data_IF_926489268716
#
_entry.id   IF_926489268716
#
_cell.length_a   1.000
_cell.length_b   1.000
_cell.length_c   1.000
_cell.angle_alpha   90.00
_cell.angle_beta   90.00
_cell.angle_gamma   90.00
#
_symmetry.space_group_name_H-M   'P 1'
#
loop_
_entity.id
_entity.type
_entity.pdbx_description
1 polymer ?
#
# COMPACT_ATOMS: atom_id res chain seq x y z
N UNK A 1 0.36 58.54 53.59
CA UNK A 1 -0.33 58.91 52.34
C UNK A 1 -1.34 58.44 51.81
N UNK A 2 -3.00 58.43 52.86
CA UNK A 2 -4.10 57.84 52.37
C UNK A 2 -3.82 56.49 51.11
N UNK A 3 -5.32 56.07 52.11
CA UNK A 3 -5.50 54.61 51.91
C UNK A 3 -6.83 54.39 50.57
N UNK A 4 -7.47 53.23 50.49
CA UNK A 4 -8.72 53.31 49.56
C UNK A 4 -8.50 51.77 49.83
N UNK A 5 -10.03 51.44 49.61
CA UNK A 5 -10.26 50.14 49.75
C UNK A 5 -10.90 50.12 48.82
N UNK A 6 -11.50 48.53 48.37
CA UNK A 6 -12.21 48.08 47.04
C UNK A 6 -12.88 47.30 47.48
N UNK A 7 -13.94 46.92 47.85
CA UNK A 7 -15.44 46.21 47.70
C UNK A 7 -15.03 44.74 47.73
N UNK A 8 -15.75 44.13 48.73
CA UNK A 8 -16.73 43.05 48.42
C UNK A 8 -18.09 43.01 47.69
N UNK A 9 -17.85 41.62 46.68
CA UNK A 9 -19.31 41.80 45.42
C UNK A 9 -19.91 40.60 46.04
N UNK A 10 -21.11 40.52 46.23
CA UNK A 10 -21.91 39.27 46.77
C UNK A 10 -21.54 38.11 45.90
N UNK A 11 -22.04 36.67 46.80
CA UNK A 11 -22.17 35.52 46.43
C UNK A 11 -23.27 35.05 46.06
N UNK A 12 -23.69 34.79 44.85
CA UNK A 12 -25.19 34.68 44.65
C UNK A 12 -25.27 33.16 44.54
N UNK A 13 -25.93 31.98 45.25
CA UNK A 13 -26.06 30.99 45.33
C UNK A 13 -26.88 30.35 44.24
N UNK A 14 -26.56 29.85 43.16
CA UNK A 14 -27.14 29.32 41.82
C UNK A 14 -27.94 27.83 42.68
N UNK A 15 -29.17 27.96 42.43
CA UNK A 15 -29.55 26.57 43.05
C UNK A 15 -30.15 26.11 42.30
N UNK A 16 -28.82 24.89 41.47
CA UNK A 16 -29.22 23.53 40.58
C UNK A 16 -30.82 23.10 41.40
N UNK A 17 -31.59 23.42 40.60
CA UNK A 17 -33.33 22.61 40.31
C UNK A 17 -32.79 21.04 39.29
N UNK A 18 -33.08 19.97 39.75
CA UNK A 18 -32.33 18.90 39.71
C UNK A 18 -34.09 18.27 38.95
N UNK A 19 -34.62 18.78 37.32
CA UNK A 19 -35.59 17.88 36.59
C UNK A 19 -35.32 16.89 36.24
N UNK A 20 -35.80 15.67 36.76
CA UNK A 20 -35.91 14.25 36.43
C UNK A 20 -37.20 14.21 35.40
N UNK A 21 -36.23 14.09 34.04
CA UNK A 21 -37.22 13.93 32.95
C UNK A 21 -37.09 12.16 32.37
N UNK A 22 -38.38 11.43 32.46
CA UNK A 22 -38.03 10.13 32.06
C UNK A 22 -38.06 9.93 30.97
N UNK A 23 -36.97 9.26 30.89
CA UNK A 23 -36.64 8.33 29.54
C UNK A 23 -37.41 6.89 29.23
N UNK A 24 -38.33 7.12 28.62
CA UNK A 24 -39.19 6.57 27.57
C UNK A 24 -38.21 5.25 27.07
N UNK A 25 -37.97 4.01 27.04
CA UNK A 25 -37.20 3.84 26.18
C UNK A 25 -38.19 2.40 25.05
N UNK A 26 -38.32 3.43 24.20
CA UNK A 26 -38.59 2.93 22.31
C UNK A 26 -37.73 2.14 22.22
N UNK A 27 -38.40 0.90 21.87
CA UNK A 27 -37.44 -0.02 20.97
C UNK A 27 -37.37 -0.02 19.86
N UNK A 28 -36.48 0.43 19.05
CA UNK A 28 -36.34 0.14 17.76
C UNK A 28 -36.53 -0.99 16.70
N UNK A 29 -37.98 -0.66 16.08
CA UNK A 29 -38.50 -1.42 15.11
C UNK A 29 -37.63 -2.13 14.13
N UNK A 30 -37.24 -3.51 13.85
CA UNK A 30 -36.15 -3.69 13.01
C UNK A 30 -36.95 -3.46 11.87
N UNK A 31 -36.20 -2.65 11.27
CA UNK A 31 -36.23 -2.85 9.50
C UNK A 31 -36.71 -4.39 8.96
N UNK A 32 -37.20 -4.24 7.97
CA UNK A 32 -37.71 -5.76 7.22
C UNK A 32 -35.94 -5.67 6.54
N UNK A 33 -35.46 -6.93 6.66
CA UNK A 33 -34.49 -7.50 5.92
C UNK A 33 -34.73 -6.95 4.04
N UNK A 34 -33.68 -6.27 3.56
CA UNK A 34 -33.71 -5.99 1.86
C UNK A 34 -34.04 -7.43 1.31
N UNK A 35 -34.53 -7.21 -0.04
CA UNK A 35 -34.21 -8.88 -0.72
C UNK A 35 -33.40 -9.23 -1.01
N UNK A 36 -32.74 -10.23 -0.71
CA UNK A 36 -31.75 -10.61 -1.70
C UNK A 36 -31.45 -10.61 -2.95
N UNK A 37 -30.02 -10.27 -3.35
CA UNK A 37 -29.50 -9.65 -4.66
C UNK A 37 -29.62 -11.04 -5.51
N UNK A 38 -30.36 -10.91 -6.76
CA UNK A 38 -30.69 -12.19 -7.58
C UNK A 38 -29.14 -12.26 -7.87
N UNK A 39 -28.95 -13.95 -7.46
CA UNK A 39 -27.44 -14.96 -7.93
C UNK A 39 -27.51 -14.99 -9.75
N UNK A 40 -26.67 -13.99 -10.44
CA UNK A 40 -26.03 -14.44 -11.50
C UNK A 40 -25.26 -15.60 -11.56
N UNK A 41 -26.00 -16.87 -11.72
CA UNK A 41 -25.51 -18.17 -12.43
C UNK A 41 -24.25 -17.40 -13.63
N UNK A 42 -23.27 -17.75 -12.70
CA UNK A 42 -22.53 -17.87 -14.57
C UNK A 42 -22.03 -19.21 -15.13
N UNK A 43 -22.09 -19.19 -16.58
CA UNK A 43 -21.65 -20.33 -17.10
C UNK A 43 -20.18 -20.33 -17.41
N UNK A 44 -19.79 -21.54 -17.06
CA UNK A 44 -18.26 -21.37 -17.65
C UNK A 44 -17.81 -21.80 -18.83
N UNK A 45 -17.02 -20.93 -18.85
CA UNK A 45 -16.56 -20.45 -20.32
C UNK A 45 -15.72 -21.92 -21.19
N UNK A 46 -15.80 -22.53 -22.40
CA UNK A 46 -15.03 -23.12 -22.85
C UNK A 46 -13.54 -23.32 -22.97
N UNK A 47 -13.08 -24.27 -22.20
CA UNK A 47 -11.96 -24.48 -22.21
C UNK A 47 -10.98 -24.93 -23.85
N UNK A 48 -10.10 -24.40 -23.93
CA UNK A 48 -9.53 -24.72 -25.16
C UNK A 48 -8.28 -25.65 -24.69
N UNK A 49 -8.22 -26.28 -25.53
CA UNK A 49 -6.88 -27.63 -25.93
C UNK A 49 -5.55 -26.95 -25.83
N UNK A 50 -4.95 -27.00 -24.75
CA UNK A 50 -3.22 -27.17 -25.52
C UNK A 50 -2.61 -27.88 -26.41
N UNK A 51 -1.81 -26.79 -27.08
CA UNK A 51 -0.76 -27.67 -28.04
C UNK A 51 0.39 -28.32 -27.77
N UNK A 52 -0.19 -29.59 -28.61
CA UNK A 52 0.97 -30.47 -28.36
C UNK A 52 2.55 -30.18 -28.50
N UNK A 53 3.16 -30.46 -27.78
CA UNK A 53 4.92 -30.37 -27.97
C UNK A 53 5.55 -30.92 -29.40
N UNK A 54 6.26 -30.14 -30.20
CA UNK A 54 7.15 -30.39 -31.47
C UNK A 54 8.05 -31.76 -31.33
N UNK A 55 8.93 -32.66 -32.06
CA UNK A 55 9.36 -33.36 -31.61
C UNK A 55 10.98 -32.58 -31.82
N UNK A 56 11.60 -33.49 -31.09
CA UNK A 56 12.95 -33.01 -30.73
C UNK A 56 13.91 -33.43 -32.52
N UNK A 57 15.21 -33.06 -32.98
CA UNK A 57 15.52 -33.35 -33.90
C UNK A 57 16.88 -34.13 -33.33
N UNK A 58 17.22 -34.72 -34.26
CA UNK A 58 18.51 -35.83 -33.71
C UNK A 58 19.49 -35.05 -34.69
N UNK A 59 20.75 -34.86 -33.35
CA UNK A 59 21.98 -34.64 -33.21
C UNK A 59 22.33 -35.56 -34.47
N UNK A 60 22.94 -34.48 -35.73
CA UNK A 60 24.28 -35.37 -36.76
C UNK A 60 25.72 -34.73 -36.34
N UNK A 61 26.63 -36.36 -36.46
CA UNK A 61 27.57 -36.16 -35.62
C UNK A 61 28.27 -36.19 -36.18
N UNK A 62 29.55 -34.91 -36.53
CA UNK A 62 30.64 -34.16 -37.71
C UNK A 62 31.88 -34.84 -36.86
N UNK A 63 32.50 -35.39 -38.32
CA UNK A 63 33.95 -35.47 -38.11
C UNK A 63 35.33 -35.10 -37.38
N UNK A 64 36.02 -35.83 -36.89
CA UNK A 64 37.02 -35.42 -35.77
C UNK A 64 38.09 -34.16 -36.57
N UNK A 65 38.22 -33.21 -35.91
CA UNK A 65 39.95 -32.50 -36.70
C UNK A 65 40.62 -33.15 -36.84
N UNK A 66 42.00 -32.77 -37.43
CA UNK A 66 43.55 -33.45 -37.41
C UNK A 66 44.04 -32.33 -36.37
N UNK A 67 45.14 -32.65 -35.97
CA UNK A 67 46.16 -32.37 -35.01
C UNK A 67 46.97 -31.29 -35.51
N UNK A 68 46.63 -29.96 -35.00
CA UNK A 68 47.70 -29.20 -35.71
C UNK A 68 48.49 -28.79 -34.03
N UNK A 69 50.14 -28.60 -34.69
CA UNK A 69 51.04 -28.69 -33.87
C UNK A 69 51.46 -27.07 -32.61
N UNK A 70 51.05 -27.56 -31.63
CA UNK A 70 51.51 -26.78 -30.54
C UNK A 70 51.77 -25.77 -30.29
N UNK A 71 51.76 -24.22 -30.77
CA UNK A 71 52.33 -22.83 -29.70
C UNK A 71 52.34 -22.88 -28.46
N UNK A 72 53.58 -22.42 -28.55
CA UNK A 72 54.27 -21.99 -27.14
C UNK A 72 53.17 -21.25 -26.01
N UNK A 73 53.18 -22.07 -24.56
CA UNK A 73 51.69 -20.88 -23.88
C UNK A 73 52.77 -19.70 -23.51
N UNK A 74 51.83 -18.73 -24.55
CA UNK A 74 51.79 -16.87 -23.89
C UNK A 74 51.13 -17.01 -22.48
N UNK A 75 51.58 -16.70 -21.36
CA UNK A 75 50.66 -16.38 -20.41
C UNK A 75 50.09 -15.79 -20.30
N UNK A 76 48.56 -15.68 -19.57
CA UNK A 76 47.08 -15.39 -20.10
C UNK A 76 47.00 -14.02 -19.22
N UNK A 77 47.36 -13.02 -20.39
CA UNK A 77 46.76 -11.19 -19.87
C UNK A 77 45.58 -11.35 -18.72
N UNK A 78 45.67 -11.32 -17.94
CA UNK A 78 44.41 -11.12 -16.46
C UNK A 78 43.17 -10.54 -17.34
N UNK A 79 42.32 -11.68 -17.59
CA UNK A 79 41.01 -11.02 -18.09
C UNK A 79 39.86 -9.54 -17.36
N UNK A 80 40.05 -8.57 -17.63
CA UNK A 80 39.28 -8.03 -16.53
C UNK A 80 37.86 -8.39 -15.88
N UNK A 81 37.75 -8.49 -15.02
CA UNK A 81 37.13 -9.12 -13.90
C UNK A 81 35.82 -8.46 -14.08
N UNK A 82 34.78 -8.90 -14.49
CA UNK A 82 33.87 -8.09 -14.87
C UNK A 82 33.08 -7.99 -13.69
N UNK A 83 33.07 -6.40 -12.64
CA UNK A 83 32.07 -6.23 -11.61
C UNK A 83 30.65 -6.91 -11.96
N UNK A 84 30.26 -7.56 -11.01
CA UNK A 84 28.71 -8.02 -11.25
C UNK A 84 28.12 -6.93 -10.94
N UNK A 85 27.42 -6.38 -11.96
CA UNK A 85 26.33 -5.12 -12.46
C UNK A 85 24.97 -5.43 -11.49
N UNK A 86 25.07 -5.04 -10.46
CA UNK A 86 24.36 -5.31 -9.48
C UNK A 86 22.47 -5.24 -9.86
N UNK A 87 21.90 -5.70 -9.90
CA UNK A 87 20.39 -5.35 -10.52
C UNK A 87 19.78 -4.01 -9.88
N UNK A 88 18.96 -3.21 -10.43
CA UNK A 88 18.55 -2.00 -9.72
C UNK A 88 17.43 -3.43 -8.42
N UNK A 89 17.36 -2.21 -7.75
CA UNK A 89 15.80 -3.02 -6.56
C UNK A 89 14.75 -2.91 -7.85
N UNK A 90 14.04 -3.89 -7.13
CA UNK A 90 12.53 -4.12 -7.33
C UNK A 90 11.59 -3.79 -6.58
N UNK A 91 10.77 -2.23 -6.42
CA UNK A 91 9.71 -1.94 -5.98
C UNK A 91 8.56 -2.23 -6.36
N UNK A 92 8.00 -2.87 -5.50
CA UNK A 92 6.50 -2.93 -5.82
C UNK A 92 5.51 -2.45 -5.43
N UNK A 93 4.76 -0.92 -5.95
CA UNK A 93 3.75 -0.20 -5.68
C UNK A 93 2.39 -0.51 -5.62
N UNK A 94 1.64 -1.04 -4.72
CA UNK A 94 -0.15 -1.47 -4.67
C UNK A 94 -0.75 -0.31 -4.06
N UNK A 95 -1.75 0.34 -5.23
CA UNK A 95 -2.70 1.10 -5.21
C UNK A 95 -3.74 0.32 -4.04
N UNK A 96 -4.35 0.73 -3.38
CA UNK A 96 -5.52 0.25 -2.32
C UNK A 96 -6.56 0.35 -3.68
N UNK A 97 -7.44 -0.90 -2.72
CA UNK A 97 -8.64 -1.21 -3.30
C UNK A 97 -9.17 -1.92 -4.91
N UNK A 98 -10.27 -2.63 -5.13
CA UNK A 98 -10.40 -3.39 -6.44
C UNK A 98 -11.51 -1.93 -6.95
N UNK A 99 -11.64 -2.32 -8.79
CA UNK A 99 -12.80 -1.66 -9.04
C UNK A 99 -13.83 -2.41 -9.47
N UNK A 100 -13.86 -3.93 -8.66
CA UNK A 100 -15.39 -4.25 -8.13
C UNK A 100 -14.87 -5.20 -6.91
N UNK A 101 -16.08 -5.86 -6.18
CA UNK A 101 -16.08 -6.51 -4.88
C UNK A 101 -15.11 -7.83 -5.53
N UNK A 102 -14.51 -8.35 -4.64
CA UNK A 102 -13.78 -9.16 -4.35
C UNK A 102 -14.54 -10.10 -3.02
N UNK A 103 -14.37 -11.52 -3.76
CA UNK A 103 -14.76 -12.18 -2.45
C UNK A 103 -14.31 -13.54 -2.84
N UNK A 104 -12.93 -14.19 -2.36
CA UNK A 104 -12.68 -14.87 -2.63
C UNK A 104 -11.94 -15.94 -1.43
N UNK A 105 -11.54 -17.13 -1.51
CA UNK A 105 -10.50 -17.58 -0.16
C UNK A 105 -9.08 -17.75 -0.53
N UNK A 106 -8.25 -17.29 0.02
CA UNK A 106 -7.43 -17.93 -0.41
C UNK A 106 -6.71 -19.40 -0.15
N UNK A 107 -6.86 -19.66 -0.44
CA UNK A 107 -6.10 -21.37 -0.71
C UNK A 107 -5.55 -21.97 -0.12
N UNK A 108 -4.29 -20.88 0.51
CA UNK A 108 -2.99 -21.37 1.08
C UNK A 108 -3.49 -21.58 2.43
N UNK A 109 -4.29 -20.56 2.96
CA UNK A 109 -4.55 -20.10 4.79
C UNK A 109 -5.84 -20.21 4.98
N UNK A 110 -6.72 -20.46 3.78
CA UNK A 110 -8.08 -20.48 4.23
C UNK A 110 -8.97 -19.19 4.49
N UNK A 111 -7.86 -18.09 4.33
CA UNK A 111 -8.35 -16.78 4.85
C UNK A 111 -9.49 -16.66 3.73
N UNK A 112 -10.43 -15.50 4.34
CA UNK A 112 -11.54 -14.91 2.90
C UNK A 112 -10.16 -13.69 2.64
N UNK A 113 -10.34 -13.46 1.51
CA UNK A 113 -9.56 -12.44 0.66
C UNK A 113 -10.82 -11.59 -0.16
N UNK A 114 -11.15 -10.67 0.77
CA UNK A 114 -12.00 -9.39 0.26
C UNK A 114 -11.23 -7.93 0.21
N UNK A 115 -11.90 -7.59 -1.14
CA UNK A 115 -11.59 -6.58 -1.27
C UNK A 115 -12.99 -5.75 -2.04
N UNK A 116 -12.85 -4.62 -1.69
CA UNK A 116 -13.82 -3.48 -3.32
C UNK A 116 -13.34 -2.15 -3.17
N UNK A 117 -14.68 -1.78 -4.08
CA UNK A 117 -14.32 -0.44 -4.60
C UNK A 117 -14.74 0.49 -3.15
N UNK A 118 -13.65 1.79 -2.92
CA UNK A 118 -13.81 2.38 -1.89
C UNK A 118 -13.35 3.37 -2.67
N UNK A 119 -14.35 4.98 -2.78
CA UNK A 119 -14.58 5.62 -3.65
C UNK A 119 -14.76 7.48 -2.74
N UNK A 120 -13.84 8.27 -2.64
CA UNK A 120 -13.16 8.42 -3.85
C UNK A 120 -11.48 7.83 -3.79
N UNK A 121 -10.89 6.96 -2.66
CA UNK A 121 -9.89 6.57 -2.09
C UNK A 121 -9.25 5.87 -3.36
N UNK A 122 -10.19 4.77 -4.03
CA UNK A 122 -9.41 3.89 -5.54
C UNK A 122 -8.79 5.12 -6.54
N UNK A 123 -8.92 6.11 -6.51
CA UNK A 123 -8.95 7.04 -7.90
C UNK A 123 -7.18 7.69 -7.35
N UNK A 124 -8.07 8.10 -6.08
CA UNK A 124 -6.44 8.74 -5.29
C UNK A 124 -5.14 8.13 -4.91
N UNK A 125 -5.25 6.73 -4.18
CA UNK A 125 -4.33 5.94 -4.48
C UNK A 125 -3.42 5.47 -5.57
N UNK A 126 -4.55 5.31 -6.77
CA UNK A 126 -3.72 5.05 -8.06
C UNK A 126 -3.17 5.84 -8.64
N UNK A 127 -3.43 7.29 -8.33
CA UNK A 127 -2.85 8.46 -8.93
C UNK A 127 -1.71 8.54 -7.80
N UNK A 128 -1.53 8.76 -6.94
CA UNK A 128 -1.10 8.69 -6.01
C UNK A 128 0.79 7.18 -6.17
N UNK A 129 0.01 6.28 -6.67
CA UNK A 129 0.83 5.31 -6.72
C UNK A 129 1.49 4.88 -8.02
N UNK A 130 0.71 5.52 -9.13
CA UNK A 130 1.19 5.87 -10.17
C UNK A 130 2.42 6.65 -10.38
N UNK A 131 2.14 7.70 -9.60
CA UNK A 131 2.69 9.17 -9.68
C UNK A 131 4.56 9.16 -8.68
N UNK A 132 4.31 8.11 -8.22
CA UNK A 132 5.59 7.39 -6.98
C UNK A 132 5.91 6.51 -7.88
N UNK A 133 5.72 5.48 -8.51
CA UNK A 133 6.17 4.69 -9.59
C UNK A 133 7.10 5.40 -10.50
N UNK A 134 6.48 6.52 -11.35
CA UNK A 134 7.02 7.01 -12.54
C UNK A 134 8.55 7.65 -11.86
N UNK A 135 8.10 8.59 -10.68
CA UNK A 135 9.77 9.14 -9.87
C UNK A 135 10.18 7.92 -9.64
N UNK A 136 10.25 7.20 -8.84
CA UNK A 136 11.18 5.53 -8.50
C UNK A 136 11.77 5.61 -9.81
N UNK A 137 10.91 4.69 -11.09
CA UNK A 137 11.37 4.62 -12.31
C UNK A 137 12.55 5.83 -12.66
N UNK A 138 12.19 7.29 -12.73
CA UNK A 138 13.22 8.27 -12.74
C UNK A 138 14.48 8.21 -11.95
N UNK A 139 14.17 8.01 -10.80
CA UNK A 139 15.85 7.68 -10.16
C UNK A 139 16.00 6.57 -9.91
N UNK A 140 15.83 5.61 -11.04
CA UNK A 140 17.09 4.53 -11.37
C UNK A 140 16.30 2.54 -10.88
N UNK A 141 15.14 3.03 -9.85
CA UNK A 141 14.89 1.78 -10.01
C UNK A 141 13.84 1.10 -10.56
N UNK A 142 13.82 -0.22 -10.74
CA UNK A 142 12.55 -1.27 -11.15
C UNK A 142 11.42 -1.00 -10.25
N UNK A 143 10.07 -0.99 -11.15
CA UNK A 143 9.31 -0.16 -10.15
C UNK A 143 8.18 -1.62 -11.13
N UNK A 144 7.13 -2.26 -10.42
CA UNK A 144 6.18 -2.87 -10.91
C UNK A 144 5.00 -2.18 -9.91
N UNK A 145 3.50 -1.93 -10.50
CA UNK A 145 2.63 -1.70 -9.99
C UNK A 145 1.22 -2.84 -9.93
N UNK A 146 0.80 -3.08 -8.91
CA UNK A 146 0.04 -4.37 -8.53
C UNK A 146 -0.95 -4.56 -9.49
N UNK A 147 -1.83 -3.08 -10.21
CA UNK A 147 -2.62 -2.92 -10.86
C UNK A 147 -2.40 -2.11 -11.98
N UNK A 148 -3.23 -2.27 -13.06
CA UNK A 148 -2.51 -1.22 -14.49
C UNK A 148 -3.66 -0.29 -14.60
N UNK A 149 -4.42 0.02 -14.10
CA UNK A 149 -5.61 1.12 -13.97
C UNK A 149 -6.68 1.24 -12.42
N UNK A 150 -6.71 2.34 -11.83
CA UNK A 150 -7.77 2.55 -10.54
C UNK A 150 -8.95 1.61 -10.81
N UNK A 151 -9.65 0.79 -11.78
CA UNK A 151 -10.67 -0.15 -11.20
C UNK A 151 -10.47 -1.25 -12.01
N UNK A 152 -9.00 -1.68 -12.27
CA UNK A 152 -8.79 -3.14 -12.17
C UNK A 152 -9.30 -3.92 -10.97
N UNK A 153 -9.67 -5.16 -11.16
CA UNK A 153 -9.78 -5.78 -9.86
C UNK A 153 -8.50 -6.99 -9.65
N UNK A 154 -7.87 -6.68 -8.55
CA UNK A 154 -7.23 -7.78 -8.06
C UNK A 154 -7.01 -8.09 -6.75
N UNK A 155 -6.96 -9.43 -6.31
CA UNK A 155 -7.24 -9.74 -5.52
C UNK A 155 -5.86 -9.20 -4.45
N UNK A 156 -5.96 -9.67 -2.94
CA UNK A 156 -5.15 -9.10 -2.02
C UNK A 156 -3.95 -10.49 -1.86
N UNK A 157 -4.22 -11.45 -2.14
CA UNK A 157 -3.42 -12.97 -2.53
C UNK A 157 -2.57 -12.58 -3.73
N UNK A 158 -3.45 -11.73 -5.01
CA UNK A 158 -2.67 -11.55 -6.70
C UNK A 158 -1.96 -10.42 -6.11
N UNK A 159 -1.74 -9.54 -5.57
CA UNK A 159 -1.38 -7.91 -5.36
C UNK A 159 0.10 -8.95 -4.62
N UNK A 160 -0.09 -9.80 -3.46
CA UNK A 160 1.13 -10.14 -2.76
C UNK A 160 1.86 -11.11 -3.45
N UNK A 161 1.61 -12.26 -4.52
CA UNK A 161 2.21 -12.73 -5.38
C UNK A 161 2.90 -11.72 -6.67
N UNK A 162 2.76 -10.63 -7.26
CA UNK A 162 3.66 -9.71 -7.93
C UNK A 162 4.79 -9.43 -7.15
N UNK A 163 4.76 -9.34 -6.12
CA UNK A 163 5.81 -8.93 -5.08
C UNK A 163 6.80 -9.78 -4.92
N UNK A 164 6.38 -11.20 -4.24
CA UNK A 164 7.04 -12.16 -4.04
C UNK A 164 7.67 -12.88 -5.29
N UNK A 165 6.92 -13.08 -6.60
CA UNK A 165 7.67 -13.63 -7.68
C UNK A 165 8.73 -12.76 -8.15
N UNK A 166 8.33 -11.33 -7.92
CA UNK A 166 9.67 -10.47 -8.66
C UNK A 166 10.47 -10.28 -7.57
N UNK A 167 10.92 -11.09 -6.51
CA UNK A 167 11.10 -10.57 -5.46
C UNK A 167 11.71 -9.46 -4.91
N UNK A 168 10.80 -8.71 -5.01
CA UNK A 168 10.57 -7.21 -4.53
C UNK A 168 11.80 -7.30 -3.12
N UNK A 169 12.27 -5.88 -3.53
CA UNK A 169 13.43 -5.34 -2.17
C UNK A 169 12.31 -4.98 -0.97
N UNK A 170 11.43 -4.57 -1.72
CA UNK A 170 10.25 -3.71 -0.90
C UNK A 170 8.41 -3.48 -1.42
N UNK A 171 7.98 -3.91 -0.99
CA UNK A 171 6.76 -3.29 -1.33
C UNK A 171 5.77 -2.59 -0.51
N UNK A 172 4.91 -1.52 -1.13
CA UNK A 172 4.60 -0.90 -0.20
C UNK A 172 2.60 -0.57 -0.84
N UNK A 173 1.90 -0.91 0.24
CA UNK A 173 0.40 -0.43 -0.02
C UNK A 173 0.31 0.94 -0.01
N UNK A 174 -0.28 1.97 -0.68
CA UNK A 174 -0.85 3.39 -0.87
C UNK A 174 -2.38 2.96 -0.27
N UNK A 175 -2.99 3.51 0.66
CA UNK A 175 -3.99 3.52 1.11
C UNK A 175 -4.29 5.50 1.96
N UNK A 176 -5.59 5.81 1.66
CA UNK A 176 -6.08 6.98 2.46
C UNK A 176 -7.00 6.25 3.66
N UNK A 177 -7.73 7.09 4.33
CA UNK A 177 -8.81 7.42 5.06
C UNK A 177 -9.52 8.51 5.24
N UNK A 178 -10.84 8.77 4.49
CA UNK A 178 -12.05 9.47 4.56
C UNK A 178 -12.87 9.56 5.85
N UNK A 179 -12.94 8.86 6.82
CA UNK A 179 -13.05 8.88 7.75
C UNK A 179 -12.18 9.74 8.81
N UNK A 180 -10.98 10.18 8.74
CA UNK A 180 -10.04 10.48 9.29
C UNK A 180 -9.58 11.89 8.79
N UNK A 181 -9.64 12.80 9.76
CA UNK A 181 -8.82 14.21 9.60
C UNK A 181 -7.50 14.18 8.33
N UNK A 182 -7.07 15.15 8.22
CA UNK A 182 -5.73 15.34 7.41
C UNK A 182 -4.39 15.28 8.18
N UNK A 183 -4.67 15.11 9.50
CA UNK A 183 -3.74 14.61 10.93
C UNK A 183 -3.69 13.64 11.21
N UNK A 184 -4.11 12.78 10.92
CA UNK A 184 -3.95 11.22 10.72
C UNK A 184 -3.34 10.91 9.59
N UNK A 185 -2.14 10.15 9.85
CA UNK A 185 -0.76 9.34 8.92
C UNK A 185 -0.36 8.71 9.76
N UNK A 186 -0.25 7.10 8.83
CA UNK A 186 0.24 5.95 9.56
C UNK A 186 1.10 4.91 8.48
N UNK A 187 1.90 4.12 8.57
CA UNK A 187 2.89 3.85 8.74
C UNK A 187 2.77 2.18 9.35
N UNK A 188 2.36 0.87 8.92
CA UNK A 188 2.00 -0.25 9.21
C UNK A 188 3.10 -1.54 8.40
N UNK A 189 4.03 -2.45 9.49
CA UNK A 189 4.46 -3.39 9.27
C UNK A 189 4.06 -4.77 9.17
N UNK A 190 5.28 -5.78 9.01
CA UNK A 190 4.73 -7.22 9.05
C UNK A 190 5.08 -7.34 10.30
N UNK A 191 5.40 -6.27 11.01
CA UNK A 191 5.96 -6.87 12.34
C UNK A 191 5.11 -6.36 13.84
N UNK A 192 4.66 -5.50 13.47
CA UNK A 192 3.72 -4.39 14.76
C UNK A 192 4.27 -3.57 14.69
N UNK A 193 4.02 -3.47 16.31
CA UNK A 193 4.87 -2.60 17.49
C UNK A 193 4.95 -3.06 18.81
N UNK A 194 6.23 -2.89 19.15
CA UNK A 194 6.27 -3.67 20.71
C UNK A 194 5.52 -2.98 21.51
N UNK A 195 4.76 -3.73 22.80
CA UNK A 195 4.26 -3.29 24.00
C UNK A 195 5.31 -4.02 25.40
N UNK A 196 4.85 -3.80 26.02
CA UNK A 196 5.60 -3.61 27.56
C UNK A 196 7.18 -4.41 26.85
N UNK A 197 7.82 -3.95 25.90
CA UNK A 197 9.10 -4.94 25.68
C UNK A 197 8.86 -6.08 24.57
N UNK A 198 7.71 -6.48 23.85
CA UNK A 198 7.45 -7.60 23.19
C UNK A 198 6.68 -7.15 22.24
N UNK A 199 7.03 -7.65 20.82
CA UNK A 199 5.72 -7.30 19.91
C UNK A 199 4.68 -8.75 19.85
N UNK A 200 3.74 -8.04 19.86
CA UNK A 200 2.57 -9.13 19.56
C UNK A 200 2.32 -9.82 18.02
N UNK A 201 1.62 -11.02 18.24
CA UNK A 201 1.97 -12.05 17.02
C UNK A 201 1.00 -11.01 16.19
N UNK A 202 1.65 -10.99 15.12
CA UNK A 202 0.91 -10.70 13.55
C UNK A 202 0.55 -11.76 12.80
N UNK A 203 -0.96 -11.35 12.79
CA UNK A 203 -2.09 -12.31 12.36
C UNK A 203 -3.29 -12.03 11.71
N UNK A 204 -4.02 -12.70 10.98
CA UNK A 204 -5.40 -12.84 10.59
C UNK A 204 -6.24 -14.36 10.74
N UNK A 205 -7.47 -14.41 10.97
CA UNK A 205 -8.44 -15.07 11.14
C UNK A 205 -8.29 -15.40 12.28
N UNK A 206 -9.21 -15.87 13.13
CA UNK A 206 -9.73 -17.11 14.52
C UNK A 206 -9.63 -18.38 14.55
N UNK A 207 -9.55 -18.59 15.67
CA UNK A 207 -9.20 -20.26 16.14
C UNK A 207 -8.40 -21.22 15.29
N UNK A 208 -9.02 -22.15 14.62
CA UNK A 208 -8.05 -22.95 13.64
C UNK A 208 -7.89 -22.55 12.38
N UNK A 209 -8.16 -21.50 11.83
CA UNK A 209 -8.08 -20.74 10.96
C UNK A 209 -7.16 -19.22 10.89
N UNK A 210 -6.74 -19.16 12.04
CA UNK A 210 -5.93 -18.09 12.44
C UNK A 210 -4.75 -18.72 11.97
N UNK A 211 -4.00 -17.67 10.89
CA UNK A 211 -2.93 -17.61 10.30
C UNK A 211 -1.77 -16.32 10.85
N UNK A 212 -0.91 -17.00 11.53
CA UNK A 212 0.07 -15.89 12.46
C UNK A 212 1.35 -16.03 11.00
N UNK A 213 1.78 -14.44 10.76
CA UNK A 213 3.21 -14.23 9.94
C UNK A 213 4.38 -14.47 11.08
N UNK A 214 5.06 -15.24 10.15
CA UNK A 214 6.54 -16.03 11.10
C UNK A 214 7.64 -15.72 10.80
N UNK A 215 7.49 -15.27 9.25
CA UNK A 215 8.88 -15.15 8.52
C UNK A 215 9.26 -13.61 9.30
N UNK A 216 10.65 -13.73 10.41
CA UNK A 216 11.57 -13.22 11.01
C UNK A 216 12.16 -12.21 10.69
N UNK A 217 12.91 -12.35 9.56
CA UNK A 217 13.73 -11.64 8.51
C UNK A 217 12.65 -10.78 7.87
N UNK A 218 11.78 -11.10 6.83
CA UNK A 218 10.45 -10.03 6.62
C UNK A 218 10.04 -9.20 7.47
N UNK A 219 9.92 -9.64 8.39
CA UNK A 219 9.09 -8.72 9.83
C UNK A 219 10.01 -7.69 9.91
N UNK A 220 11.65 -8.08 10.33
CA UNK A 220 12.50 -7.10 11.09
C UNK A 220 12.79 -6.08 10.01
N UNK A 221 13.09 -6.38 8.57
CA UNK A 221 12.80 -5.53 7.09
C UNK A 221 11.63 -5.05 6.75
N UNK A 222 10.51 -4.78 7.06
CA UNK A 222 9.42 -4.44 7.07
C UNK A 222 9.25 -3.27 7.87
N UNK A 223 9.93 -3.95 9.26
CA UNK A 223 9.57 -2.40 10.71
C UNK A 223 10.92 -1.55 10.23
N UNK A 224 12.23 -1.80 10.13
CA UNK A 224 13.01 -0.87 9.21
C UNK A 224 12.35 0.01 8.05
N UNK A 225 11.75 -0.76 7.22
CA UNK A 225 11.54 0.09 6.23
C UNK A 225 10.08 1.00 6.58
N UNK A 226 9.55 0.61 7.28
CA UNK A 226 8.26 1.51 7.86
C UNK A 226 8.44 3.01 8.87
N UNK A 227 9.38 2.45 9.83
CA UNK A 227 10.05 3.50 10.60
C UNK A 227 10.77 4.45 9.60
N UNK A 228 11.21 4.13 8.40
CA UNK A 228 12.29 5.02 7.51
C UNK A 228 11.76 5.67 6.80
N UNK A 229 9.96 5.51 6.09
CA UNK A 229 9.41 5.83 5.73
C UNK A 229 8.42 6.66 6.46
N UNK A 230 7.88 6.54 7.46
CA UNK A 230 7.71 7.15 8.71
C UNK A 230 7.90 8.63 9.00
N UNK A 231 9.59 8.43 9.08
CA UNK A 231 10.21 9.14 9.24
C UNK A 231 10.48 10.33 8.38
N UNK A 232 10.83 9.94 6.78
CA UNK A 232 11.11 10.68 5.72
C UNK A 232 9.22 11.34 5.37
N UNK A 233 8.47 11.11 5.36
CA UNK A 233 6.86 11.53 5.28
C UNK A 233 6.69 12.42 6.11
N UNK A 234 7.54 12.17 7.38
CA UNK A 234 7.15 13.42 8.63
C UNK A 234 7.83 14.52 8.03
N UNK A 235 9.10 14.63 7.82
CA UNK A 235 9.65 15.42 7.20
C UNK A 235 9.19 16.47 5.91
N UNK A 236 8.66 15.62 4.90
CA UNK A 236 8.24 15.75 3.82
C UNK A 236 6.92 16.17 3.79
N UNK A 237 5.92 16.28 4.77
CA UNK A 237 4.59 16.31 4.88
C UNK A 237 4.60 17.24 5.90
N UNK A 238 5.17 17.63 7.42
CA UNK A 238 5.43 18.57 7.59
C UNK A 238 4.37 18.29 9.02
N UNK A 239 4.12 17.37 9.37
CA UNK A 239 3.25 16.35 10.15
C UNK A 239 3.61 14.81 10.90
N UNK A 240 3.37 14.41 11.47
CA UNK A 240 3.85 13.08 12.35
C UNK A 240 3.36 12.38 11.30
N UNK A 241 4.01 11.30 11.01
CA UNK A 241 3.69 9.90 10.50
C UNK A 241 3.89 9.06 11.56
N UNK A 242 2.84 8.39 12.39
CA UNK A 242 2.65 7.26 13.17
C UNK A 242 3.26 5.89 12.05
N UNK A 243 4.28 5.05 12.85
CA UNK A 243 4.21 4.04 13.13
C UNK A 243 3.15 2.72 14.20
N UNK A 244 2.54 2.16 12.87
CA UNK A 244 1.06 1.37 14.24
C UNK A 244 0.70 -0.31 13.80
N UNK A 245 0.47 -0.41 14.56
CA UNK A 245 -0.59 -1.74 14.48
C UNK A 245 -1.36 -1.46 13.86
N UNK A 246 -1.95 -2.30 12.91
CA UNK A 246 -3.31 -1.78 12.65
C UNK A 246 -4.53 -2.91 13.47
N UNK A 247 -5.81 -2.67 12.46
CA UNK A 247 -7.20 -3.76 13.61
C UNK A 247 -7.78 -3.71 12.51
N UNK A 248 -8.41 -4.98 12.53
CA UNK A 248 -9.07 -5.42 11.44
C UNK A 248 -10.63 -6.19 12.39
N UNK A 249 -10.06 -6.28 13.61
CA UNK A 249 -10.83 -6.72 14.20
C UNK A 249 -12.43 -6.16 14.18
N UNK A 250 -13.62 -6.89 14.01
CA UNK A 250 -14.67 -5.57 14.70
C UNK A 250 -15.20 -5.18 12.80
N UNK A 251 -14.79 -5.52 11.70
CA UNK A 251 -14.23 -5.06 10.24
C UNK A 251 -15.73 -6.47 8.96
N UNK A 252 -16.46 -6.74 9.64
CA UNK A 252 -17.14 -7.64 8.53
C UNK A 252 -16.74 -7.17 7.00
N UNK A 253 -17.19 -7.39 6.10
CA UNK A 253 -16.61 -9.02 5.94
C UNK A 253 -15.16 -9.39 6.25
N UNK A 254 -14.60 -8.92 6.88
CA UNK A 254 -12.75 -9.07 6.84
C UNK A 254 -13.28 -9.93 7.77
N UNK A 255 -11.99 -10.96 7.85
CA UNK A 255 -11.41 -11.46 9.13
C UNK A 255 -11.08 -10.82 10.23
N UNK A 256 -10.73 -10.89 11.66
CA UNK A 256 -10.26 -10.20 12.51
C UNK A 256 -8.80 -10.66 12.28
N UNK A 257 -7.53 -9.86 12.88
CA UNK A 257 -6.09 -9.66 13.37
C UNK A 257 -5.66 -8.02 13.04
N UNK A 258 -4.33 -8.50 13.45
CA UNK A 258 -3.96 -7.05 13.33
C UNK A 258 -2.65 -6.77 11.99
N UNK A 259 -2.77 -7.46 11.10
CA UNK A 259 -2.01 -7.59 9.55
C UNK A 259 -3.24 -7.27 8.62
N UNK A 260 -3.23 -6.53 7.56
CA UNK A 260 -3.57 -6.84 6.12
C UNK A 260 -3.03 -8.14 5.74
N UNK A 261 -4.50 -8.84 4.92
CA UNK A 261 -4.14 -10.04 4.24
C UNK A 261 -2.94 -9.99 2.97
N UNK A 262 -2.73 -8.76 2.14
CA UNK A 262 -1.70 -8.56 1.06
C UNK A 262 -0.20 -9.02 2.32
N UNK A 263 -0.53 -7.97 3.53
CA UNK A 263 0.97 -8.03 4.29
C UNK A 263 1.16 -9.80 4.68
N UNK A 264 0.35 -10.21 5.12
CA UNK A 264 0.39 -11.91 5.55
C UNK A 264 1.04 -12.71 4.88
N UNK A 265 0.58 -12.56 3.30
CA UNK A 265 0.69 -13.66 2.14
C UNK A 265 2.07 -13.20 1.59
N UNK A 266 2.99 -11.77 2.14
CA UNK A 266 3.68 -11.45 1.23
C UNK A 266 5.50 -11.68 1.68
N UNK A 267 5.89 -12.36 1.19
CA UNK A 267 7.24 -13.40 1.34
C UNK A 267 8.74 -12.36 1.68
N UNK A 268 7.89 -10.96 0.81
CA UNK A 268 9.01 -9.95 0.93
C UNK A 268 8.56 -8.57 1.94
N UNK A 269 9.98 -7.88 2.15
CA UNK A 269 9.19 -6.68 3.04
C UNK A 269 8.24 -5.40 2.96
N UNK A 270 6.81 -5.58 3.49
CA UNK A 270 5.45 -4.77 3.18
C UNK A 270 5.62 -3.82 3.93
N UNK A 271 5.03 -2.80 3.50
CA UNK A 271 4.87 -1.08 4.31
C UNK A 271 3.26 -1.10 3.87
N UNK A 272 2.20 -0.92 4.73
CA UNK A 272 0.95 -0.65 4.36
C UNK A 272 1.12 0.92 4.58
N UNK A 273 0.76 2.36 3.98
CA UNK A 273 0.87 3.48 4.52
C UNK A 273 -0.36 3.94 4.18
N UNK A 274 -1.08 4.65 5.32
CA UNK A 274 -2.50 5.60 4.85
C UNK A 274 -1.93 6.96 5.35
N UNK A 275 -2.78 7.81 4.73
CA UNK A 275 -3.07 9.31 5.09
C UNK A 275 -4.81 9.78 5.07
N UNK A 276 -4.49 10.52 6.29
CA UNK A 276 -5.81 10.86 6.26
C UNK A 276 -7.20 11.95 5.35
N UNK A 277 -8.02 11.40 4.91
CA UNK A 277 -8.27 12.31 3.42
C UNK A 277 -9.60 13.03 3.53
N UNK A 278 -10.30 12.70 5.30
CA UNK A 278 -11.46 13.92 5.24
C UNK A 278 -11.13 15.41 4.79
N UNK A 279 -12.25 15.69 3.72
CA UNK A 279 -12.12 16.94 3.35
C UNK A 279 -12.59 17.63 3.70
N UNK A 280 -12.68 19.06 4.62
CA UNK A 280 -14.24 20.13 4.70
C UNK A 280 -15.10 19.28 5.20
N UNK A 281 -15.01 18.31 6.18
CA UNK A 281 -15.85 17.12 6.77
C UNK A 281 -16.46 16.39 6.20
N UNK A 282 -16.40 16.09 4.83
CA UNK A 282 -16.59 15.12 3.53
C UNK A 282 -16.52 13.96 4.11
N UNK A 283 -16.53 12.59 3.58
CA UNK A 283 -15.88 11.40 3.34
C UNK A 283 -16.05 10.98 2.26
N UNK A 284 -16.64 11.94 0.74
CA UNK A 284 -16.93 11.37 -0.10
C UNK A 284 -16.09 12.32 -1.36
N UNK A 285 -15.59 13.65 -0.71
CA UNK A 285 -14.64 14.74 -1.61
C UNK A 285 -13.02 13.61 -1.63
N UNK A 286 -12.75 13.82 -2.86
CA UNK A 286 -11.35 13.83 -2.95
C UNK A 286 -10.25 14.53 -2.23
N UNK A 287 -9.03 14.27 -1.76
CA UNK A 287 -8.24 15.33 -1.30
C UNK A 287 -7.51 16.17 -2.86
N UNK A 288 -6.91 17.42 -1.77
CA UNK A 288 -6.20 18.45 -2.85
C UNK A 288 -5.11 17.31 -4.27
N UNK A 289 -5.05 18.16 -4.87
CA UNK A 289 -3.68 17.31 -5.68
C UNK A 289 -2.43 18.01 -4.43
N UNK A 290 -2.22 19.08 -3.86
CA UNK A 290 -1.39 19.40 -2.75
C UNK A 290 -1.49 18.46 -1.63
N UNK A 291 -2.25 18.00 -1.27
CA UNK A 291 -2.17 16.71 -0.03
C UNK A 291 -1.75 15.49 -0.99
N UNK A 292 -2.34 14.92 -1.88
CA UNK A 292 -1.49 13.78 -2.83
C UNK A 292 -0.25 13.90 -3.40
N UNK A 293 0.03 15.09 -3.64
CA UNK A 293 1.99 16.07 -3.89
C UNK A 293 2.14 15.24 -2.43
N UNK A 294 2.19 16.01 -1.89
CA UNK A 294 2.71 16.09 -0.38
C UNK A 294 2.90 14.42 0.10
N UNK A 295 1.94 13.79 -0.14
CA UNK A 295 1.71 12.43 0.23
C UNK A 295 2.76 11.08 -0.88
N UNK A 296 2.71 11.70 -2.31
CA UNK A 296 3.00 10.89 -3.00
C UNK A 296 5.18 11.30 -3.33
N UNK A 297 5.08 12.65 -2.72
CA UNK A 297 6.76 13.03 -2.43
C UNK A 297 7.10 12.03 -0.92
N UNK A 298 6.15 12.12 0.07
CA UNK A 298 6.55 11.59 1.35
C UNK A 298 7.18 9.93 1.16
N UNK A 299 6.38 9.47 0.20
CA UNK A 299 6.25 7.94 -0.37
C UNK A 299 7.35 7.85 -1.03
N UNK A 300 7.57 8.55 -1.90
CA UNK A 300 9.20 8.43 -2.88
C UNK A 300 10.25 8.44 -2.16
N UNK A 301 10.50 9.47 -1.04
CA UNK A 301 12.05 9.81 -0.39
C UNK A 301 11.78 8.83 0.47
N UNK A 302 10.70 8.49 0.83
CA UNK A 302 10.91 7.28 2.30
C UNK A 302 11.35 5.93 1.34
N UNK A 303 10.46 5.47 0.54
CA UNK A 303 11.25 4.15 -0.24
C UNK A 303 12.97 4.16 -0.69
N UNK A 304 13.44 5.70 -1.15
CA UNK A 304 14.62 5.97 -1.09
C UNK A 304 15.59 5.51 -0.56
N UNK A 305 15.30 6.03 0.63
CA UNK A 305 15.70 5.73 1.73
C UNK A 305 16.01 4.57 2.11
N UNK A 306 14.82 4.10 2.06
CA UNK A 306 14.26 2.58 3.16
C UNK A 306 15.18 1.36 2.19
N UNK A 307 15.42 1.89 1.01
CA UNK A 307 15.96 0.92 -0.12
C UNK A 307 16.97 1.64 -1.18
N UNK A 308 18.44 2.30 -0.60
CA UNK A 308 19.12 2.79 -1.00
C UNK A 308 19.24 2.20 -2.90
N UNK A 309 19.80 2.81 -3.48
CA UNK A 309 20.98 2.31 -4.44
C UNK A 309 21.89 2.12 -3.91
N UNK A 310 22.61 1.02 -4.95
CA UNK A 310 23.89 0.87 -5.31
C UNK A 310 25.00 2.13 -5.57
N UNK A 311 25.65 2.61 -4.87
CA UNK A 311 26.38 3.59 -5.24
C UNK A 311 26.97 3.59 -6.81
N UNK A 312 26.61 4.56 -7.50
CA UNK A 312 26.95 4.85 -8.85
C UNK A 312 25.88 4.94 -9.94
N UNK A 313 24.80 4.74 -9.38
CA UNK A 313 23.59 4.28 -10.64
C UNK A 313 22.59 5.76 -10.36
N UNK A 314 22.62 6.57 -9.33
CA UNK A 314 21.71 7.71 -9.70
C UNK A 314 22.23 8.98 -9.17
N UNK A 315 22.40 10.05 -9.95
CA UNK A 315 22.65 11.48 -9.78
C UNK A 315 21.35 11.59 -8.85
N UNK A 316 21.63 11.93 -7.70
CA UNK A 316 20.71 12.78 -6.79
C UNK A 316 19.18 12.08 -6.13
N UNK A 317 19.01 11.49 -5.10
CA UNK A 317 17.76 10.98 -4.28
C UNK A 317 16.99 11.96 -4.85
N UNK A 318 15.80 11.81 -5.06
CA UNK A 318 14.17 13.07 -5.35
C UNK A 318 14.32 13.81 -6.24
N UNK A 319 15.10 13.35 -7.82
CA UNK A 319 15.46 14.09 -8.85
C UNK A 319 13.52 13.62 -9.39
N UNK A 320 12.93 12.52 -8.84
CA UNK A 320 11.79 11.90 -9.59
C UNK A 320 10.86 13.09 -9.06
N UNK A 321 10.34 13.40 -7.25
CA UNK A 321 9.90 14.45 -6.79
C UNK A 321 9.65 15.94 -7.85
N UNK A 322 10.51 15.95 -8.48
CA UNK A 322 10.35 17.48 -9.09
C UNK A 322 9.16 16.81 -10.16
N UNK A 323 8.34 16.08 -10.59
CA UNK A 323 7.93 15.64 -11.50
C UNK A 323 6.36 15.20 -10.63
N UNK A 324 6.43 14.87 -9.88
CA UNK A 324 5.26 14.33 -8.90
C UNK A 324 3.95 15.40 -9.69
N UNK A 325 4.37 16.93 -9.00
CA UNK A 325 2.86 17.82 -9.39
C UNK A 325 2.54 18.01 -10.59
N UNK A 326 3.23 17.69 -11.46
CA UNK A 326 2.58 17.42 -13.07
C UNK A 326 2.03 16.15 -13.38
N UNK A 327 2.84 15.10 -13.06
CA UNK A 327 1.96 14.11 -12.89
C UNK A 327 0.69 13.91 -12.31
N UNK A 328 0.56 14.42 -11.17
CA UNK A 328 -0.71 14.11 -10.49
C UNK A 328 -1.57 15.33 -11.09
N UNK A 329 -1.63 16.12 -11.60
CA UNK A 329 -2.05 17.32 -11.89
C UNK A 329 -2.64 16.65 -13.77
N UNK A 330 -1.92 15.85 -14.01
CA UNK A 330 -2.33 15.47 -15.35
C UNK A 330 -3.12 14.58 -15.11
N UNK A 331 -2.70 13.50 -14.11
CA UNK A 331 -3.57 12.60 -13.65
C UNK A 331 -5.15 12.50 -13.15
N UNK A 332 -5.39 14.27 -12.83
CA UNK A 332 -6.54 15.05 -12.28
C UNK A 332 -7.73 15.23 -13.63
N UNK A 333 -6.79 15.33 -15.25
CA UNK A 333 -7.82 15.86 -15.86
C UNK A 333 -8.04 14.64 -16.32
N UNK A 334 -9.78 14.69 -17.39
CA UNK A 334 -10.60 13.43 -18.19
C UNK A 334 -9.77 13.30 -19.60
N UNK A 335 -9.81 11.81 -19.45
CA UNK A 335 -9.07 11.39 -21.24
C UNK A 335 -8.54 9.74 -21.30
N UNK A 336 -8.76 9.33 -22.24
CA UNK A 336 -8.93 7.66 -22.84
C UNK A 336 -7.90 6.91 -22.42
N UNK A 337 -7.25 6.81 -21.11
CA UNK A 337 -6.57 5.90 -20.79
C UNK A 337 -5.72 6.33 -19.42
N UNK A 338 -5.77 7.09 -19.09
CA UNK A 338 -5.00 7.11 -17.40
C UNK A 338 -5.68 7.94 -16.12
N UNK A 339 -6.10 7.33 -15.92
CA UNK A 339 -7.24 7.61 -14.37
C UNK A 339 -8.51 9.09 -14.39
N UNK A 340 -9.50 8.82 -15.39
CA UNK A 340 -10.44 9.79 -14.81
C UNK A 340 -11.18 9.54 -14.18
N UNK A 341 -10.74 10.63 -13.07
CA UNK A 341 -11.33 10.81 -11.83
C UNK A 341 -12.86 11.16 -12.75
N UNK A 342 -14.43 10.44 -12.20
CA UNK A 342 -15.49 11.14 -12.59
C UNK A 342 -15.31 12.59 -11.85
N UNK A 343 -16.06 13.13 -12.58
CA UNK A 343 -16.20 14.58 -12.43
C UNK A 343 -16.59 14.82 -10.70
N UNK A 344 -17.42 13.88 -10.39
CA UNK A 344 -17.83 14.02 -8.80
C UNK A 344 -16.56 14.21 -7.59
N UNK A 345 -15.35 13.05 -8.19
CA UNK A 345 -14.37 12.60 -7.27
C UNK A 345 -12.77 14.00 -7.83
N UNK A 346 -13.56 14.86 -8.81
CA UNK A 346 -12.40 15.71 -8.77
C UNK A 346 -12.30 16.64 -8.03
N UNK A 347 -10.88 16.91 -7.26
CA UNK A 347 -10.47 18.42 -6.23
C UNK A 347 -11.62 19.87 -6.69
N UNK A 348 -11.52 20.40 -5.65
CA UNK A 348 -12.46 21.31 -6.05
C UNK A 348 -11.28 22.59 -6.41
N UNK A 349 -11.98 23.20 -8.00
CA UNK A 349 -10.79 23.94 -7.98
C UNK A 349 -9.73 23.93 -9.02
N UNK A 350 -9.52 22.60 -9.29
CA UNK A 350 -8.86 22.13 -10.24
C UNK A 350 -9.23 22.03 -11.73
#
# INVERSE_FOLDING_TARGET
MRGRLRALGPVVPLALGVLLAGCGAGEPQARPPLPAPPQTVFSPEPVTPSPTPAPTPSEVSVPAPTPTTSPTPVAPTPTPTSTPRTTAPLIVVDPGHSGRSIRSTDRTTGLRDVDYPNYPEIYETFDVSACVAKGLRADGYRVTLTKRTALDSVSLAARARVANEGRAALAISVHDDHSQGPGFQATYSQRGVQRGGAYHPMYRGTGSRRTVFRDADVARASERAAATIARERTRVQGRTVSVRENSFTGRPPLEPGNLALVQLLAKVPWVYNEVGAKAGGSTTRAMSIATEEAYAKGLLVGVEAAVPLPAGRVAQPSAGATLLRGCLVTAAKPGDGRATRPARYRPAGS
#
